data_IF_117986007353
#
_entry.id   IF_117986007353
#
_cell.length_a   1.000
_cell.length_b   1.000
_cell.length_c   1.000
_cell.angle_alpha   90.00
_cell.angle_beta   90.00
_cell.angle_gamma   90.00
#
_symmetry.space_group_name_H-M   'P 1'
#
loop_
_entity.id
_entity.type
_entity.pdbx_description
1 polymer ?
#
# COMPACT_ATOMS: atom_id res chain seq x y z
N UNK A 1 14.43 13.02 9.43
CA UNK A 1 14.19 12.81 7.67
C UNK A 1 14.10 13.93 6.70
N UNK A 2 12.33 14.64 7.16
CA UNK A 2 12.35 15.82 6.40
C UNK A 2 13.81 16.57 5.69
N UNK A 3 14.49 17.14 6.81
CA UNK A 3 15.79 17.68 6.39
C UNK A 3 16.70 16.90 5.69
N UNK A 4 16.86 15.43 6.02
CA UNK A 4 17.80 14.68 5.35
C UNK A 4 17.60 15.11 3.60
N UNK A 5 16.00 14.45 3.55
CA UNK A 5 15.77 14.62 1.86
C UNK A 5 15.87 16.17 1.22
N UNK A 6 15.69 17.53 2.48
CA UNK A 6 15.14 18.43 1.93
C UNK A 6 17.08 19.41 1.63
N UNK A 7 18.37 18.41 2.72
CA UNK A 7 19.81 18.85 2.27
C UNK A 7 20.01 17.73 0.60
N UNK A 8 19.44 16.75 0.41
CA UNK A 8 19.36 16.47 -1.31
C UNK A 8 18.58 16.66 -2.73
N UNK A 9 17.80 18.08 -2.07
CA UNK A 9 16.69 18.83 -2.68
C UNK A 9 15.51 17.47 -2.97
N UNK A 10 15.23 17.26 -2.33
CA UNK A 10 14.32 16.13 -2.25
C UNK A 10 13.03 16.82 -1.44
N UNK A 11 12.17 17.98 -1.91
CA UNK A 11 11.30 18.84 -1.02
C UNK A 11 9.75 18.25 -1.04
N UNK A 12 8.81 18.26 -0.37
CA UNK A 12 7.97 18.49 -0.20
C UNK A 12 6.90 18.89 -1.37
N UNK A 13 5.78 18.44 -2.31
CA UNK A 13 5.57 18.73 -2.79
C UNK A 13 5.66 18.57 -4.45
N UNK A 14 6.68 17.44 -4.59
CA UNK A 14 7.20 17.41 -5.98
C UNK A 14 7.37 15.79 -6.06
N UNK A 15 7.46 15.11 -7.28
CA UNK A 15 7.57 14.39 -7.88
C UNK A 15 9.05 14.05 -8.07
N UNK A 16 9.59 13.09 -7.06
CA UNK A 16 10.84 12.12 -7.27
C UNK A 16 11.10 10.76 -8.47
N UNK A 17 12.02 10.59 -8.52
CA UNK A 17 12.14 9.07 -8.71
C UNK A 17 12.72 8.43 -7.84
N UNK A 18 12.74 6.93 -7.54
CA UNK A 18 13.12 6.12 -6.85
C UNK A 18 14.79 6.18 -6.85
N UNK A 19 15.19 5.96 -7.76
CA UNK A 19 16.67 6.18 -8.04
C UNK A 19 17.76 7.64 -7.49
N UNK A 20 16.76 9.01 -7.25
CA UNK A 20 16.75 10.40 -6.73
C UNK A 20 16.93 10.27 -5.09
N UNK A 21 15.34 9.23 -4.45
CA UNK A 21 15.18 9.43 -2.99
C UNK A 21 16.39 8.88 -2.62
N UNK A 22 16.51 7.28 -2.70
CA UNK A 22 17.74 6.53 -2.54
C UNK A 22 19.09 6.65 -2.62
N UNK A 23 19.50 7.83 -3.40
CA UNK A 23 20.56 8.29 -3.36
C UNK A 23 20.69 9.00 -2.21
N UNK A 24 19.80 10.17 -2.25
CA UNK A 24 20.04 11.25 -1.03
C UNK A 24 19.97 10.07 0.13
N UNK A 25 19.28 9.28 0.58
CA UNK A 25 19.48 8.64 1.61
C UNK A 25 20.74 7.59 1.73
N UNK A 26 20.89 7.07 0.59
CA UNK A 26 22.47 6.67 1.16
C UNK A 26 23.67 7.64 1.08
N UNK A 27 23.74 8.34 0.45
CA UNK A 27 24.67 9.46 0.93
C UNK A 27 25.01 10.40 2.36
N UNK A 28 23.80 9.88 2.73
CA UNK A 28 23.47 10.48 3.87
C UNK A 28 23.65 9.65 4.90
N UNK A 29 23.66 8.27 5.19
CA UNK A 29 23.28 7.35 6.23
C UNK A 29 24.36 6.11 5.68
N UNK A 30 25.06 5.88 4.39
CA UNK A 30 25.87 5.24 4.16
C UNK A 30 25.47 3.50 4.71
N UNK A 31 24.53 3.80 4.24
CA UNK A 31 23.66 1.76 4.76
C UNK A 31 22.74 2.18 3.62
N UNK A 32 22.18 0.88 3.28
CA UNK A 32 21.32 0.39 2.76
C UNK A 32 19.84 0.94 3.60
N UNK A 33 18.84 1.40 3.21
CA UNK A 33 17.82 1.73 4.05
C UNK A 33 16.63 1.32 2.49
N UNK A 34 15.48 0.94 3.32
CA UNK A 34 14.00 0.92 2.93
C UNK A 34 12.88 1.70 2.65
N UNK A 35 12.57 1.86 1.75
CA UNK A 35 11.51 3.28 1.46
C UNK A 35 10.90 2.55 0.61
N UNK A 36 9.04 2.61 1.01
CA UNK A 36 8.12 2.27 0.99
C UNK A 36 7.14 3.28 0.67
N UNK A 37 6.18 2.78 -0.43
CA UNK A 37 5.71 3.73 -1.39
C UNK A 37 4.29 3.24 -0.92
N UNK A 38 3.31 4.21 -1.09
CA UNK A 38 2.09 4.06 -1.04
C UNK A 38 1.21 4.01 -1.85
N UNK A 39 0.82 3.21 -3.12
CA UNK A 39 -0.34 3.57 -4.58
C UNK A 39 -1.57 3.67 -4.20
N UNK A 40 -2.11 4.72 -4.68
CA UNK A 40 -3.59 4.94 -4.86
C UNK A 40 -4.33 4.63 -6.24
N UNK A 41 -5.03 3.14 -5.85
CA UNK A 41 -5.79 2.77 -6.88
C UNK A 41 -6.40 3.76 -7.56
N UNK A 42 -6.67 4.64 -7.42
CA UNK A 42 -8.18 5.70 -7.59
C UNK A 42 -6.96 6.66 -8.85
N UNK A 43 -6.50 7.60 -8.15
CA UNK A 43 -5.77 8.53 -9.25
C UNK A 43 -4.82 8.21 -10.16
N UNK A 44 -4.14 6.68 -9.59
CA UNK A 44 -2.87 5.46 -10.14
C UNK A 44 -1.59 6.50 -9.39
N UNK A 45 -1.95 7.18 -8.49
CA UNK A 45 -0.40 7.69 -7.92
C UNK A 45 -0.02 6.97 -7.40
N UNK A 46 1.72 6.58 -6.98
CA UNK A 46 2.37 6.86 -6.00
C UNK A 46 2.68 7.42 -5.35
N UNK A 47 2.82 7.77 -3.47
CA UNK A 47 3.38 8.83 -3.04
C UNK A 47 4.66 8.12 -1.88
N UNK A 48 5.18 8.64 -1.21
CA UNK A 48 6.71 8.14 -0.71
C UNK A 48 5.49 8.05 0.76
N UNK A 49 5.40 6.52 0.92
CA UNK A 49 4.73 5.97 2.67
C UNK A 49 5.67 6.69 4.08
N UNK A 50 6.70 5.85 3.56
CA UNK A 50 7.71 5.05 4.73
C UNK A 50 8.80 5.28 4.40
N UNK A 51 10.34 5.64 5.48
CA UNK A 51 11.23 5.63 4.80
C UNK A 51 11.81 4.60 6.56
N UNK A 52 12.08 3.38 5.92
CA UNK A 52 13.02 3.01 7.47
C UNK A 52 14.37 2.75 6.96
N UNK A 53 15.10 3.64 8.26
CA UNK A 53 16.42 3.15 8.96
C UNK A 53 16.70 2.08 10.18
N UNK A 54 17.68 1.54 9.59
CA UNK A 54 18.09 0.11 10.34
C UNK A 54 19.00 0.32 11.43
N UNK A 55 18.99 0.08 12.58
CA UNK A 55 19.88 0.05 13.85
C UNK A 55 20.04 -1.78 14.22
N UNK A 56 21.70 -1.51 14.49
CA UNK A 56 22.21 -2.97 15.32
C UNK A 56 21.20 -2.80 16.57
N UNK A 57 21.58 -4.12 17.83
CA UNK A 57 20.80 -4.02 18.84
C UNK A 57 21.73 -3.19 19.69
N UNK A 58 22.77 -2.94 19.52
CA UNK A 58 23.64 -1.51 20.38
C UNK A 58 23.20 -0.20 19.49
N UNK A 59 22.06 -0.19 18.96
CA UNK A 59 21.84 1.08 18.11
C UNK A 59 22.64 2.25 17.48
N UNK A 60 23.56 1.40 16.80
CA UNK A 60 24.16 1.63 15.21
C UNK A 60 23.45 1.56 14.24
N UNK A 61 24.05 2.35 13.20
CA UNK A 61 22.93 2.40 12.05
C UNK A 61 23.64 1.29 11.38
N UNK A 62 22.75 0.39 10.52
CA UNK A 62 23.03 -0.66 10.11
C UNK A 62 21.95 -1.33 8.98
N UNK A 63 22.29 -2.18 7.72
CA UNK A 63 21.65 -2.14 6.49
C UNK A 63 20.64 -2.97 6.50
N UNK A 64 19.70 -2.50 6.14
CA UNK A 64 17.63 -2.70 6.12
C UNK A 64 17.69 -4.23 5.66
N UNK A 65 18.63 -5.39 5.21
CA UNK A 65 18.56 -6.17 4.41
C UNK A 65 17.64 -7.17 4.60
N UNK A 66 16.85 -6.98 5.56
CA UNK A 66 16.55 -7.92 6.53
C UNK A 66 14.56 -7.87 6.11
N UNK A 67 14.37 -6.71 5.62
CA UNK A 67 13.05 -5.90 5.48
C UNK A 67 12.26 -6.56 3.92
N UNK A 68 11.32 -7.42 4.33
CA UNK A 68 10.51 -7.85 3.36
C UNK A 68 9.68 -6.88 2.57
N UNK A 69 9.60 -6.40 1.52
CA UNK A 69 8.68 -5.76 0.90
C UNK A 69 8.59 -6.64 -0.55
N UNK A 70 7.04 -7.04 -1.12
CA UNK A 70 6.60 -7.71 -1.84
C UNK A 70 6.96 -7.86 -2.96
N UNK A 71 7.97 -6.51 -3.76
CA UNK A 71 8.30 -6.05 -4.75
C UNK A 71 9.67 -5.65 -4.77
N UNK A 72 10.47 -6.42 -5.41
CA UNK A 72 11.83 -6.30 -6.02
C UNK A 72 12.75 -5.39 -5.22
N UNK A 73 14.04 -5.96 -4.55
CA UNK A 73 15.51 -5.02 -4.48
C UNK A 73 16.25 -5.30 -6.10
N UNK A 74 15.99 -4.04 -6.24
CA UNK A 74 16.94 -3.80 -7.62
C UNK A 74 18.31 -3.58 -7.60
N UNK A 75 19.12 -4.09 -7.78
CA UNK A 75 20.43 -4.43 -8.15
C UNK A 75 20.87 -3.60 -9.13
N UNK A 76 21.08 -2.27 -9.07
CA UNK A 76 21.53 -1.17 -9.90
C UNK A 76 23.68 -1.53 -10.38
N UNK A 77 23.73 -1.17 -10.84
CA UNK A 77 25.36 -1.28 -11.06
C UNK A 77 26.01 -0.17 -10.65
N UNK A 78 24.94 0.99 -10.53
CA UNK A 78 25.36 2.29 -10.39
C UNK A 78 24.72 3.04 -9.00
N UNK A 79 23.73 2.69 -8.77
CA UNK A 79 23.12 2.97 -7.17
C UNK A 79 23.04 1.44 -5.80
N UNK A 80 23.67 0.54 -6.49
CA UNK A 80 23.91 -0.48 -5.27
C UNK A 80 22.63 -0.98 -5.01
N UNK A 81 22.02 -1.88 -3.97
CA UNK A 81 20.62 -2.12 -3.36
C UNK A 81 19.96 -1.19 -2.95
N UNK A 82 18.78 -1.37 -3.90
CA UNK A 82 17.58 -0.77 -3.33
C UNK A 82 16.29 -1.38 -2.77
N UNK A 83 16.00 -0.98 -1.43
CA UNK A 83 15.10 -1.90 -0.81
C UNK A 83 13.78 -1.07 -0.80
N UNK A 84 12.32 -1.61 -1.68
CA UNK A 84 11.49 -0.91 -2.24
C UNK A 84 10.84 -1.42 -2.50
N UNK A 85 9.13 -1.12 -2.15
CA UNK A 85 8.02 -1.57 -3.39
C UNK A 85 7.96 -0.50 -4.34
N UNK A 86 8.28 0.56 -4.26
CA UNK A 86 7.94 1.59 -5.16
C UNK A 86 8.22 1.38 -6.81
N UNK A 87 7.12 1.28 -7.71
CA UNK A 87 7.21 0.95 -8.86
C UNK A 87 8.70 2.03 -9.52
N UNK A 88 9.29 1.64 -10.41
CA UNK A 88 10.74 2.61 -10.59
C UNK A 88 10.64 3.15 -12.08
N UNK A 89 8.94 2.97 -12.60
CA UNK A 89 8.54 3.39 -13.97
C UNK A 89 8.12 4.34 -13.79
N UNK A 90 7.49 4.47 -12.24
CA UNK A 90 6.36 5.20 -12.23
C UNK A 90 7.07 6.33 -11.41
N UNK A 91 7.13 8.30 -11.17
CA UNK A 91 7.01 8.62 -10.41
C UNK A 91 6.64 8.72 -8.81
N UNK A 92 7.25 9.30 -8.06
CA UNK A 92 7.06 9.25 -6.80
C UNK A 92 6.69 10.51 -5.84
N UNK A 93 5.30 10.94 -5.53
CA UNK A 93 4.74 11.78 -5.33
C UNK A 93 5.22 12.16 -3.44
N UNK A 94 6.20 13.21 -3.00
CA UNK A 94 6.78 13.86 -1.61
C UNK A 94 5.40 14.64 -1.42
N UNK A 95 4.00 14.51 -0.85
CA UNK A 95 3.19 15.21 -0.62
C UNK A 95 3.74 16.54 0.94
N UNK A 96 3.37 17.43 0.31
CA UNK A 96 3.48 18.89 1.35
C UNK A 96 2.55 19.10 2.42
N UNK A 97 1.72 18.24 2.30
CA UNK A 97 0.57 17.75 2.95
C UNK A 97 0.21 16.92 3.64
N UNK A 98 -0.05 16.09 4.28
CA UNK A 98 -0.54 14.28 4.98
C UNK A 98 -1.79 14.80 3.98
N UNK A 99 -2.28 13.75 2.88
CA UNK A 99 -3.75 13.73 2.88
C UNK A 99 -4.72 13.34 3.97
N UNK A 100 -5.52 14.12 4.20
CA UNK A 100 -6.56 13.74 4.91
C UNK A 100 -6.83 12.25 5.42
N UNK A 101 -6.97 11.83 6.23
CA UNK A 101 -7.40 10.97 6.33
C UNK A 101 -8.82 10.03 5.92
N UNK A 102 -9.28 9.03 5.48
CA UNK A 102 -10.18 8.69 5.17
C UNK A 102 -11.22 9.07 6.54
N UNK A 103 -11.27 8.84 7.62
CA UNK A 103 -11.95 9.83 9.00
C UNK A 103 -12.02 11.08 8.93
N UNK A 104 -11.10 11.55 8.43
CA UNK A 104 -11.61 13.61 8.04
C UNK A 104 -12.15 13.18 7.18
N UNK A 105 -12.13 12.93 5.91
CA UNK A 105 -12.92 12.29 4.61
C UNK A 105 -14.82 12.54 4.63
N UNK A 106 -14.61 11.77 5.56
CA UNK A 106 -15.90 11.55 5.89
C UNK A 106 -16.64 11.70 7.19
N UNK A 107 -15.66 12.92 8.06
CA UNK A 107 -16.57 13.51 9.22
C UNK A 107 -16.63 12.75 10.24
N UNK A 108 -16.58 11.68 10.02
CA UNK A 108 -17.34 10.08 10.89
C UNK A 108 -15.94 9.77 12.43
N UNK A 109 -16.66 9.99 13.62
CA UNK A 109 -15.74 8.73 14.05
C UNK A 109 -15.36 7.76 13.80
N UNK A 110 -14.21 7.20 14.19
CA UNK A 110 -13.48 5.71 13.84
C UNK A 110 -14.48 4.87 14.36
N UNK A 111 -15.24 5.01 15.34
CA UNK A 111 -16.53 4.27 15.97
C UNK A 111 -17.53 3.83 14.91
N UNK A 112 -17.89 5.02 14.27
CA UNK A 112 -19.24 5.03 13.14
C UNK A 112 -18.66 4.92 12.09
N UNK A 113 -17.01 4.96 11.66
CA UNK A 113 -16.99 4.42 10.43
C UNK A 113 -16.87 2.62 10.61
N UNK A 114 -16.79 2.27 11.48
CA UNK A 114 -16.46 1.09 11.79
C UNK A 114 -17.77 0.20 11.51
N UNK A 115 -18.82 1.13 12.79
CA UNK A 115 -20.07 0.65 12.31
C UNK A 115 -21.00 0.59 10.73
N UNK A 116 -20.42 1.64 10.41
CA UNK A 116 -20.60 1.84 8.81
C UNK A 116 -19.88 0.26 7.97
N UNK A 117 -18.86 0.12 8.11
CA UNK A 117 -18.22 -1.43 7.46
C UNK A 117 -18.98 -2.62 7.55
N UNK A 118 -19.10 -2.53 8.91
CA UNK A 118 -19.88 -3.58 9.28
C UNK A 118 -21.48 -4.15 8.81
N UNK A 119 -22.09 -2.66 8.74
CA UNK A 119 -23.44 -2.60 8.13
C UNK A 119 -23.07 -2.90 6.51
N UNK A 120 -22.14 -2.50 5.90
CA UNK A 120 -22.24 -2.62 4.42
C UNK A 120 -21.57 -4.40 4.00
N UNK A 121 -20.91 -5.07 5.30
CA UNK A 121 -20.38 -6.12 5.36
C UNK A 121 -21.76 -7.04 5.91
N UNK A 122 -22.37 -7.27 6.09
CA UNK A 122 -23.45 -7.79 6.96
C UNK A 122 -24.21 -7.55 5.53
N UNK A 123 -24.81 -6.60 4.86
CA UNK A 123 -25.99 -6.68 3.58
C UNK A 123 -24.68 -7.52 2.74
N UNK A 124 -23.93 -7.25 2.40
CA UNK A 124 -23.29 -7.95 1.26
C UNK A 124 -23.35 -9.51 1.64
N UNK A 125 -23.26 -9.98 2.69
CA UNK A 125 -23.24 -11.04 3.30
C UNK A 125 -24.66 -11.97 2.98
N UNK A 126 -25.69 -11.25 3.27
CA UNK A 126 -27.31 -11.74 3.05
C UNK A 126 -27.63 -11.37 2.00
N UNK A 127 -27.11 -10.57 0.84
CA UNK A 127 -27.42 -10.51 -0.55
C UNK A 127 -26.94 -11.49 -1.14
N UNK A 128 -25.41 -12.36 -0.91
CA UNK A 128 -24.94 -13.30 -1.37
C UNK A 128 -25.45 -14.98 -0.82
N UNK A 129 -26.15 -14.52 0.26
CA UNK A 129 -26.59 -16.02 0.48
C UNK A 129 -28.15 -16.18 0.42
N UNK A 130 -28.88 -14.63 -0.04
CA UNK A 130 -30.10 -15.14 -0.90
C UNK A 130 -30.06 -15.67 -2.60
N UNK A 131 -28.61 -14.94 -2.65
CA UNK A 131 -28.40 -14.96 -4.19
C UNK A 131 -28.11 -16.88 -4.39
N UNK A 132 -27.84 -17.37 -3.30
CA UNK A 132 -27.37 -19.12 -3.29
C UNK A 132 -28.53 -20.06 -2.85
N UNK A 133 -28.96 -19.23 -2.24
CA UNK A 133 -30.39 -19.71 -1.98
C UNK A 133 -31.15 -20.25 -3.24
N UNK A 134 -31.32 -19.09 -4.18
CA UNK A 134 -32.07 -19.10 -4.73
C UNK A 134 -31.60 -19.62 -6.04
N UNK A 135 -30.29 -20.08 -6.19
CA UNK A 135 -29.54 -20.76 -7.18
C UNK A 135 -29.92 -22.12 -6.64
N UNK A 136 -29.72 -22.82 -5.33
CA UNK A 136 -30.25 -24.33 -5.14
C UNK A 136 -31.63 -24.45 -5.21
N UNK A 137 -32.36 -23.68 -4.79
CA UNK A 137 -34.06 -23.90 -5.40
C UNK A 137 -33.87 -23.82 -6.82
N UNK A 138 -33.62 -23.26 -7.60
CA UNK A 138 -33.84 -23.58 -8.92
C UNK A 138 -33.26 -24.92 -9.79
N UNK A 139 -32.20 -25.49 -9.21
CA UNK A 139 -31.29 -26.55 -8.74
C UNK A 139 -32.26 -27.35 -8.89
N UNK A 140 -32.57 -27.70 -7.38
CA UNK A 140 -34.34 -28.58 -7.10
C UNK A 140 -35.27 -28.53 -8.18
N UNK A 141 -35.77 -27.51 -8.84
CA UNK A 141 -37.10 -27.66 -9.44
C UNK A 141 -36.45 -27.99 -10.65
N UNK A 142 -35.41 -27.69 -11.41
CA UNK A 142 -34.58 -28.48 -12.70
C UNK A 142 -34.28 -30.40 -12.50
N UNK A 143 -34.05 -30.78 -11.24
CA UNK A 143 -33.84 -31.82 -10.94
C UNK A 143 -35.16 -32.37 -11.02
N UNK A 144 -36.34 -31.84 -9.94
CA UNK A 144 -38.02 -32.03 -9.95
C UNK A 144 -38.34 -32.49 -11.53
N UNK A 145 -38.26 -31.63 -12.46
CA UNK A 145 -38.90 -31.62 -13.67
C UNK A 145 -37.95 -32.59 -14.44
N UNK A 146 -36.64 -33.18 -14.40
CA UNK A 146 -36.02 -34.13 -14.93
C UNK A 146 -36.53 -35.71 -14.39
N UNK A 147 -37.09 -35.76 -13.15
CA UNK A 147 -37.46 -37.09 -12.49
C UNK A 147 -39.06 -37.30 -13.22
N UNK A 148 -39.90 -36.07 -13.41
CA UNK A 148 -41.40 -36.29 -13.97
C UNK A 148 -41.48 -36.22 -15.73
N UNK A 149 -40.72 -36.24 -16.32
CA UNK A 149 -40.38 -36.33 -18.09
C UNK A 149 -39.62 -37.17 -18.44
N UNK A 150 -39.27 -38.56 -17.25
CA UNK A 150 -38.82 -39.84 -17.54
C UNK A 150 -39.76 -40.95 -17.37
#
# INVERSE_FOLDING_TARGET
MADVLNEGSVTPGANYTLANIHEVLTNRFQKNVAIECFYDRETKQQFINEIRVCFNKDLELADCDGILFEEVALNSPTLGKIISNCNVNKPIFYPATVPPSRFDKTHLSPFDLHRKFLDEYKSRKAKESRTMKLLVNIYKLIQLLKWTTI
#
